data_IF_666299898647
#
_entry.id   IF_666299898647
#
_cell.length_a   1.000
_cell.length_b   1.000
_cell.length_c   1.000
_cell.angle_alpha   90.00
_cell.angle_beta   90.00
_cell.angle_gamma   90.00
#
_symmetry.space_group_name_H-M   'P 1'
#
loop_
_entity.id
_entity.type
_entity.pdbx_description
1 polymer ?
#
# COMPACT_ATOMS: atom_id res chain seq x y z
N UNK A 1 -20.59 -17.89 18.53
CA UNK A 1 -19.65 -18.48 17.00
C UNK A 1 -18.55 -17.45 17.35
N UNK A 2 -17.73 -18.15 17.04
CA UNK A 2 -16.14 -17.39 17.06
C UNK A 2 -16.37 -16.32 15.48
N UNK A 3 -15.59 -14.68 16.11
CA UNK A 3 -15.81 -13.76 14.81
C UNK A 3 -15.00 -14.51 13.83
N UNK A 4 -15.63 -13.91 12.54
CA UNK A 4 -14.29 -14.38 11.53
C UNK A 4 -13.49 -13.38 11.75
N UNK A 5 -12.71 -13.94 10.84
CA UNK A 5 -10.96 -12.91 10.70
C UNK A 5 -11.15 -11.96 9.95
N UNK A 6 -11.07 -10.75 10.40
CA UNK A 6 -11.58 -9.29 9.67
C UNK A 6 -9.76 -8.62 8.77
N UNK A 7 -10.15 -8.59 7.65
CA UNK A 7 -8.98 -8.39 6.78
C UNK A 7 -9.17 -6.69 6.14
N UNK A 8 -8.71 -5.57 6.48
CA UNK A 8 -8.81 -3.84 5.44
C UNK A 8 -7.94 -4.27 4.38
N UNK A 9 -8.51 -4.04 2.98
CA UNK A 9 -8.01 -3.68 2.23
C UNK A 9 -8.37 -2.67 0.93
N UNK A 10 -6.91 -1.93 0.65
CA UNK A 10 -7.38 -0.18 0.80
C UNK A 10 -7.71 -0.70 -0.88
N UNK A 11 -8.46 0.49 -1.76
CA UNK A 11 -8.65 0.09 -3.10
C UNK A 11 -9.23 -1.25 -3.44
N UNK A 12 -10.27 -1.56 -3.01
CA UNK A 12 -10.56 -2.94 -3.42
C UNK A 12 -11.79 -2.42 -4.17
N UNK A 13 -11.91 -1.58 -4.92
CA UNK A 13 -13.07 -1.17 -5.68
C UNK A 13 -12.68 -1.64 -7.48
N UNK A 14 -11.11 -2.28 -7.54
CA UNK A 14 -11.17 -2.75 -8.75
C UNK A 14 -9.57 -3.80 -8.68
N UNK A 15 -8.94 -4.12 -9.73
CA UNK A 15 -7.85 -4.67 -10.14
C UNK A 15 -7.40 -5.60 -8.91
N UNK A 16 -5.92 -5.61 -8.57
CA UNK A 16 -5.28 -6.77 -7.30
C UNK A 16 -6.53 -6.96 -5.92
N UNK A 17 -6.86 -5.54 -5.83
CA UNK A 17 -7.38 -5.27 -3.93
C UNK A 17 -8.77 -6.00 -4.62
N UNK A 18 -9.39 -5.46 -5.46
CA UNK A 18 -10.98 -6.24 -5.73
C UNK A 18 -10.82 -7.66 -5.57
N UNK A 19 -9.90 -8.49 -6.68
CA UNK A 19 -9.50 -10.08 -6.39
C UNK A 19 -9.35 -10.41 -5.23
N UNK A 20 -8.14 -9.72 -4.79
CA UNK A 20 -7.99 -10.21 -3.49
C UNK A 20 -8.80 -10.41 -2.31
N UNK A 21 -9.81 -9.13 -2.33
CA UNK A 21 -11.03 -9.54 -1.77
C UNK A 21 -11.94 -10.60 -1.57
N UNK A 22 -12.41 -10.53 -2.99
CA UNK A 22 -13.19 -11.63 -2.92
C UNK A 22 -11.75 -13.08 -3.12
N UNK A 23 -10.90 -13.45 -3.19
CA UNK A 23 -10.17 -14.83 -2.48
C UNK A 23 -10.05 -14.56 -1.23
N UNK A 24 -9.89 -13.96 -0.37
CA UNK A 24 -10.32 -13.72 1.07
C UNK A 24 -11.67 -14.21 1.73
N UNK A 25 -12.44 -13.84 0.99
CA UNK A 25 -13.79 -13.80 1.20
C UNK A 25 -14.12 -14.93 1.13
N UNK A 26 -13.79 -15.89 -0.27
CA UNK A 26 -13.99 -17.15 -0.33
C UNK A 26 -13.30 -18.06 0.80
N UNK A 27 -12.32 -17.54 1.32
CA UNK A 27 -11.41 -18.28 2.16
C UNK A 27 -12.12 -18.07 3.61
N UNK A 28 -13.21 -17.68 3.73
CA UNK A 28 -14.03 -17.43 4.97
C UNK A 28 -13.96 -16.02 5.92
N UNK A 29 -12.77 -14.92 5.44
CA UNK A 29 -12.64 -14.01 5.81
C UNK A 29 -13.54 -12.81 5.58
N UNK A 30 -13.61 -11.91 6.92
CA UNK A 30 -14.60 -11.19 6.41
C UNK A 30 -13.60 -9.47 6.11
N UNK A 31 -14.01 -8.93 4.89
CA UNK A 31 -13.26 -8.00 4.41
C UNK A 31 -14.04 -6.39 4.92
N UNK A 32 -13.14 -5.84 4.73
CA UNK A 32 -13.73 -4.53 4.68
C UNK A 32 -12.86 -3.89 3.87
N UNK A 33 -13.52 -3.38 2.55
CA UNK A 33 -13.29 -2.88 1.56
C UNK A 33 -13.29 -1.24 1.53
N UNK A 34 -11.80 -0.74 1.92
CA UNK A 34 -11.90 0.33 1.88
C UNK A 34 -11.78 1.26 0.65
N UNK A 35 -12.53 1.58 -0.03
CA UNK A 35 -12.93 2.54 -0.86
C UNK A 35 -13.05 4.18 -1.07
N UNK A 36 -12.47 4.81 -1.73
CA UNK A 36 -13.18 6.44 -2.15
C UNK A 36 -14.39 6.64 -2.59
N UNK A 37 -15.02 5.70 -3.04
CA UNK A 37 -15.82 5.44 -3.89
C UNK A 37 -16.84 4.53 -3.59
N UNK A 38 -17.79 4.37 -2.44
CA UNK A 38 -18.79 3.19 -2.21
C UNK A 38 -19.19 2.74 -3.22
N UNK A 39 -20.19 3.14 -4.22
CA UNK A 39 -21.01 2.80 -4.91
C UNK A 39 -20.63 2.37 -6.50
N UNK A 40 -19.58 2.46 -6.58
CA UNK A 40 -18.51 1.67 -7.77
C UNK A 40 -17.71 0.70 -6.76
N UNK A 41 -17.55 0.62 -5.82
CA UNK A 41 -17.14 -0.81 -4.47
C UNK A 41 -17.86 -1.77 -4.91
N UNK A 42 -19.15 -1.29 -4.34
CA UNK A 42 -20.68 -2.07 -4.30
C UNK A 42 -20.89 -2.94 -5.78
N UNK A 43 -20.86 -2.33 -6.71
CA UNK A 43 -21.17 -2.68 -8.39
C UNK A 43 -20.00 -3.99 -8.07
N UNK A 44 -18.69 -3.19 -7.88
CA UNK A 44 -17.52 -4.49 -8.33
C UNK A 44 -17.53 -5.87 -7.38
N UNK A 45 -18.02 -5.66 -6.25
CA UNK A 45 -18.33 -6.79 -5.51
C UNK A 45 -19.23 -7.78 -5.47
N UNK A 46 -20.48 -6.52 -6.30
CA UNK A 46 -21.44 -7.75 -6.67
C UNK A 46 -21.15 -8.31 -8.43
N UNK A 47 -20.37 -7.70 -9.04
CA UNK A 47 -20.11 -8.26 -10.45
C UNK A 47 -18.72 -9.37 -10.61
N UNK A 48 -18.35 -9.45 -9.30
CA UNK A 48 -17.00 -10.53 -9.12
C UNK A 48 -17.89 -11.77 -7.96
N UNK A 49 -18.99 -11.66 -7.81
CA UNK A 49 -20.04 -12.72 -6.86
C UNK A 49 -19.32 -12.70 -5.86
N UNK A 50 -19.06 -11.87 -4.85
CA UNK A 50 -18.37 -11.40 -3.58
C UNK A 50 -19.70 -12.41 -2.80
N UNK A 51 -18.98 -13.29 -1.85
CA UNK A 51 -20.36 -13.92 -0.80
C UNK A 51 -20.87 -12.90 0.11
N UNK A 52 -22.36 -13.24 0.05
CA UNK A 52 -22.61 -12.42 1.14
C UNK A 52 -22.67 -12.07 2.55
N UNK A 53 -22.67 -10.63 3.12
CA UNK A 53 -22.09 -11.04 4.86
C UNK A 53 -20.96 -11.37 4.81
N UNK A 54 -19.50 -11.72 3.31
CA UNK A 54 -18.08 -12.23 3.42
C UNK A 54 -17.59 -10.20 3.65
N UNK A 55 -18.66 -9.23 3.48
CA UNK A 55 -17.72 -7.99 3.27
C UNK A 55 -18.48 -6.52 3.75
N UNK A 56 -18.04 -5.55 3.94
CA UNK A 56 -18.58 -4.32 4.11
C UNK A 56 -17.36 -3.67 3.06
N UNK A 57 -18.04 -2.10 2.72
CA UNK A 57 -17.50 -1.25 2.03
C UNK A 57 -17.87 -0.02 3.05
N UNK A 58 -16.35 0.88 2.92
CA UNK A 58 -16.11 1.94 3.69
C UNK A 58 -15.64 2.55 3.14
N UNK A 59 -15.89 4.29 3.19
CA UNK A 59 -15.56 5.33 2.56
C UNK A 59 -13.97 5.38 3.47
N UNK A 60 -12.65 5.42 2.23
CA UNK A 60 -11.55 5.94 2.79
C UNK A 60 -11.06 6.37 1.33
N UNK A 61 -10.45 7.86 1.57
CA UNK A 61 -9.86 8.43 0.39
C UNK A 61 -8.43 8.87 0.80
N UNK A 62 -7.46 7.97 0.49
CA UNK A 62 -6.14 8.41 1.02
C UNK A 62 -5.46 9.45 0.78
N UNK A 63 -5.75 10.26 -0.25
CA UNK A 63 -5.32 11.62 -0.46
C UNK A 63 -6.03 12.73 0.36
N UNK A 64 -6.48 12.57 1.87
CA UNK A 64 -7.33 13.42 2.53
C UNK A 64 -7.07 12.73 4.08
N UNK A 65 -5.88 13.16 4.59
CA UNK A 65 -5.91 12.68 6.37
C UNK A 65 -7.10 12.88 7.07
N UNK A 66 -7.70 13.85 6.46
CA UNK A 66 -9.12 13.81 7.36
C UNK A 66 -9.66 12.24 7.28
N UNK A 67 -10.07 11.91 5.94
CA UNK A 67 -10.57 11.27 5.44
C UNK A 67 -10.10 9.57 6.21
N UNK A 68 -9.11 9.56 6.27
CA UNK A 68 -8.09 7.98 6.82
C UNK A 68 -8.24 8.10 8.30
N UNK A 69 -8.26 9.71 9.45
CA UNK A 69 -8.98 9.18 10.79
C UNK A 69 -10.18 9.28 10.20
N UNK A 70 -11.07 9.81 9.92
CA UNK A 70 -12.60 9.20 10.31
C UNK A 70 -12.57 7.53 9.64
N UNK A 71 -11.78 7.01 8.59
CA UNK A 71 -12.76 5.60 7.99
C UNK A 71 -11.43 4.70 9.52
N UNK A 72 -10.68 5.43 10.45
CA UNK A 72 -10.15 4.55 11.28
C UNK A 72 -11.35 4.68 12.46
N UNK A 73 -11.89 5.71 12.98
CA UNK A 73 -12.98 5.94 13.83
C UNK A 73 -14.02 5.34 13.73
N UNK A 74 -14.64 4.79 12.05
CA UNK A 74 -15.87 4.16 11.62
C UNK A 74 -15.21 3.06 11.51
N UNK A 75 -14.49 2.42 11.29
CA UNK A 75 -13.62 0.95 11.68
C UNK A 75 -13.99 0.42 12.91
N UNK A 76 -13.71 1.43 13.63
CA UNK A 76 -13.55 0.84 15.24
C UNK A 76 -14.89 0.93 16.10
N UNK A 77 -15.74 1.95 15.81
CA UNK A 77 -17.18 1.53 15.51
C UNK A 77 -18.06 0.52 15.78
N UNK A 78 -17.08 -0.57 14.84
CA UNK A 78 -17.64 -1.59 14.20
C UNK A 78 -17.64 -2.71 14.85
N UNK A 79 -16.68 -2.43 16.29
CA UNK A 79 -16.45 -3.15 17.28
C UNK A 79 -15.68 -4.72 16.88
N UNK A 80 -15.38 -4.41 15.55
CA UNK A 80 -14.82 -5.72 14.73
C UNK A 80 -12.80 -5.99 15.20
N UNK A 81 -12.61 -7.21 15.67
CA UNK A 81 -11.18 -7.15 15.51
C UNK A 81 -10.42 -7.12 14.27
N UNK A 82 -9.00 -6.42 14.68
CA UNK A 82 -8.21 -6.56 13.10
C UNK A 82 -7.19 -7.69 12.90
N UNK A 83 -7.01 -8.67 11.90
CA UNK A 83 -6.24 -9.29 11.64
C UNK A 83 -5.38 -9.01 10.50
N UNK A 84 -5.39 -8.41 9.89
CA UNK A 84 -4.90 -8.00 8.54
C UNK A 84 -5.06 -6.61 7.92
N UNK A 85 -4.48 -5.88 7.94
CA UNK A 85 -3.86 -4.61 6.99
C UNK A 85 -3.54 -5.16 5.52
N UNK A 86 -4.04 -4.74 4.48
CA UNK A 86 -3.74 -4.51 3.35
C UNK A 86 -3.27 -3.12 2.40
N UNK A 87 -2.36 -2.40 2.47
CA UNK A 87 -2.21 -1.15 1.82
C UNK A 87 -1.82 -1.78 -0.08
N UNK A 88 -2.62 -1.77 -0.49
CA UNK A 88 -3.45 -1.92 -2.11
C UNK A 88 -3.51 -0.66 -2.45
N UNK A 89 -4.18 0.43 -2.39
CA UNK A 89 -4.42 1.19 -3.03
C UNK A 89 -3.12 2.02 -3.90
N UNK A 90 -3.24 2.53 -5.09
CA UNK A 90 -2.28 3.07 -5.73
C UNK A 90 -2.90 3.96 -6.61
N UNK A 91 -2.35 5.28 -7.42
CA UNK A 91 -2.98 6.23 -8.08
C UNK A 91 -1.66 6.49 -8.83
N UNK A 92 -1.69 6.49 -10.43
CA UNK A 92 -0.53 6.84 -10.96
C UNK A 92 -1.09 7.81 -11.97
N UNK A 93 -0.51 8.76 -12.56
CA UNK A 93 -1.21 9.85 -13.52
C UNK A 93 0.50 10.33 -14.71
N UNK A 94 0.58 8.91 -15.23
CA UNK A 94 1.86 9.04 -16.30
C UNK A 94 1.77 10.23 -16.81
N UNK A 95 0.86 10.79 -17.35
CA UNK A 95 0.86 12.10 -18.98
C UNK A 95 0.73 13.75 -18.01
N UNK A 96 0.56 14.09 -16.72
CA UNK A 96 0.44 14.95 -16.01
C UNK A 96 2.60 15.34 -16.25
N UNK A 97 2.00 16.78 -16.76
CA UNK A 97 2.98 17.26 -16.74
C UNK A 97 3.52 18.64 -15.43
N UNK A 98 2.62 19.06 -14.67
CA UNK A 98 2.05 19.61 -13.60
C UNK A 98 1.88 19.00 -12.35
N UNK A 99 2.20 18.86 -10.87
CA UNK A 99 1.50 18.21 -10.33
C UNK A 99 0.11 18.86 -10.01
N UNK A 100 -0.33 17.31 -9.22
CA UNK A 100 -1.71 17.72 -8.56
C UNK A 100 -1.34 17.78 -7.51
N UNK A 101 -2.34 18.65 -6.14
CA UNK A 101 -2.23 18.11 -4.61
C UNK A 101 -3.35 17.94 -4.29
N UNK A 102 -3.47 17.26 -3.55
CA UNK A 102 -4.33 16.54 -2.23
C UNK A 102 -5.05 17.65 -1.42
N UNK A 103 -5.86 17.08 -0.68
CA UNK A 103 -6.69 17.62 0.15
C UNK A 103 -5.40 18.89 1.25
N UNK A 104 -4.43 18.03 1.48
CA UNK A 104 -3.77 18.66 2.12
C UNK A 104 -2.49 19.28 1.77
N UNK A 105 -2.38 19.29 0.73
CA UNK A 105 -1.51 20.07 -0.34
C UNK A 105 -0.45 19.18 -0.45
N UNK A 106 -0.32 17.83 -0.07
CA UNK A 106 1.19 17.19 -0.87
C UNK A 106 0.40 16.64 -2.30
N UNK A 107 1.82 16.61 -2.88
CA UNK A 107 2.14 15.97 -4.36
C UNK A 107 1.40 14.53 -4.09
N UNK A 108 0.17 14.81 -5.24
CA UNK A 108 -1.52 13.25 -4.96
C UNK A 108 -0.56 11.91 -4.77
N UNK A 109 0.32 11.76 -6.37
CA UNK A 109 0.80 10.19 -6.03
C UNK A 109 1.26 9.69 -4.90
N UNK A 110 2.34 10.72 -4.21
CA UNK A 110 2.91 10.60 -3.28
C UNK A 110 2.37 10.86 -1.69
N UNK A 111 1.00 12.04 -1.81
CA UNK A 111 0.33 11.87 -0.66
C UNK A 111 -0.81 10.63 -0.54
N UNK A 112 -1.16 10.00 -1.70
CA UNK A 112 -1.97 8.57 -1.87
C UNK A 112 -1.45 7.66 -1.37
N UNK A 113 -0.06 7.26 -2.18
CA UNK A 113 0.33 5.83 -2.20
C UNK A 113 1.22 5.78 -1.24
N UNK A 114 1.49 7.07 -0.46
CA UNK A 114 2.82 6.89 0.70
C UNK A 114 2.23 7.25 2.02
N UNK A 115 1.85 8.82 2.05
CA UNK A 115 1.25 9.03 3.01
C UNK A 115 -0.01 9.04 3.91
N UNK A 116 -1.03 9.17 2.93
CA UNK A 116 -2.20 8.04 3.59
C UNK A 116 -2.41 6.73 4.26
N UNK A 117 -1.51 5.98 3.39
CA UNK A 117 -1.04 4.61 4.05
C UNK A 117 -0.02 4.72 4.99
N UNK A 118 0.76 5.49 5.45
CA UNK A 118 1.86 5.64 6.23
C UNK A 118 1.05 5.99 7.52
N UNK A 119 -0.34 7.38 7.28
CA UNK A 119 -1.02 7.50 8.70
C UNK A 119 -1.85 5.98 9.02
N UNK A 120 -2.16 5.88 7.72
CA UNK A 120 -3.18 4.25 8.33
C UNK A 120 -2.85 3.63 8.64
N UNK A 121 -1.57 2.97 8.54
CA UNK A 121 -0.93 2.00 9.17
C UNK A 121 -0.44 2.26 10.74
N UNK A 122 0.17 3.25 10.66
CA UNK A 122 0.07 3.59 12.39
C UNK A 122 -0.81 4.16 13.12
N UNK A 123 -1.66 4.36 12.69
CA UNK A 123 -3.47 4.61 13.22
C UNK A 123 -3.89 2.82 13.36
N UNK A 124 -3.79 1.94 12.61
CA UNK A 124 -4.35 0.78 13.11
C UNK A 124 -3.28 -0.35 13.35
N UNK A 125 -2.35 0.08 14.07
CA UNK A 125 -1.48 -0.73 14.33
C UNK A 125 -1.28 -1.18 15.51
N UNK A 126 -2.40 -0.28 16.49
CA UNK A 126 -2.79 -0.50 17.79
C UNK A 126 -4.46 -1.44 17.79
N UNK A 127 -4.89 -1.16 16.72
CA UNK A 127 -5.82 -2.12 16.28
C UNK A 127 -5.43 -3.84 16.42
N UNK A 128 -4.48 -3.97 15.23
CA UNK A 128 -3.83 -5.03 15.80
C UNK A 128 -3.23 -5.53 16.27
N UNK A 129 -2.48 -4.82 17.39
CA UNK A 129 -1.95 -5.53 18.49
C UNK A 129 -3.04 -6.04 19.59
N UNK A 130 -4.55 -4.89 19.33
CA UNK A 130 -5.24 -5.60 20.08
C UNK A 130 -6.01 -6.62 19.65
N UNK A 131 -6.05 -7.32 18.65
CA UNK A 131 -6.75 -8.58 18.05
C UNK A 131 -5.81 -9.27 19.14
N UNK A 132 -6.93 -10.15 19.10
CA UNK A 132 -6.26 -11.83 20.41
C UNK A 132 -5.95 -12.26 19.14
N UNK A 133 -5.89 -12.55 18.11
CA UNK A 133 -5.61 -13.68 16.81
C UNK A 133 -4.18 -13.83 16.98
N UNK A 134 -3.40 -14.74 16.74
CA UNK A 134 -1.47 -15.19 16.71
C UNK A 134 -0.89 -14.97 15.83
N UNK A 135 -1.51 -14.97 14.51
CA UNK A 135 -0.72 -15.06 13.27
C UNK A 135 -2.02 -12.97 12.70
N UNK A 136 -0.81 -12.31 12.79
CA UNK A 136 -1.90 -10.66 12.68
C UNK A 136 -0.54 -10.20 11.32
N UNK A 137 -0.92 -9.84 10.66
CA UNK A 137 -0.25 -9.56 9.28
C UNK A 137 -0.35 -8.16 8.65
N UNK A 138 0.52 -7.18 8.19
CA UNK A 138 0.61 -5.89 7.91
C UNK A 138 1.26 -5.80 6.46
N UNK A 139 0.66 -5.88 5.30
CA UNK A 139 0.97 -6.51 3.77
C UNK A 139 1.22 -5.12 2.87
N UNK A 140 2.43 -4.43 2.63
CA UNK A 140 1.94 -3.33 1.49
C UNK A 140 2.32 -3.60 0.55
N UNK A 141 1.76 -3.28 -0.73
CA UNK A 141 1.65 -3.48 -2.23
C UNK A 141 3.02 -2.81 -2.44
N UNK A 142 3.93 -3.14 -2.90
CA UNK A 142 5.53 -2.86 -3.14
C UNK A 142 5.23 -3.15 -5.39
N UNK A 143 6.07 -2.57 -5.59
CA UNK A 143 6.55 -3.00 -6.83
C UNK A 143 7.87 -3.24 -7.63
N UNK A 144 8.26 -3.58 -8.09
CA UNK A 144 9.49 -3.99 -8.66
C UNK A 144 9.98 -2.75 -9.57
N UNK A 145 9.03 -2.00 -9.88
CA UNK A 145 8.98 -1.08 -10.85
C UNK A 145 10.33 0.29 -9.84
N UNK A 146 10.30 -0.03 -8.85
CA UNK A 146 11.45 0.33 -7.50
C UNK A 146 12.21 0.07 -7.88
N UNK A 147 13.05 -1.28 -7.74
CA UNK A 147 14.35 -2.42 -7.96
C UNK A 147 15.01 -2.40 -9.14
N UNK A 148 16.06 -1.05 -9.79
CA UNK A 148 16.55 -0.45 -10.90
C UNK A 148 17.42 -2.46 -11.29
N UNK A 149 17.19 -2.88 -10.67
CA UNK A 149 18.21 -3.82 -10.86
C UNK A 149 17.83 -5.35 -11.62
N UNK A 150 16.13 -5.19 -11.49
CA UNK A 150 15.25 -5.96 -12.34
C UNK A 150 14.56 -4.96 -13.65
N UNK A 151 14.66 -6.02 -14.84
CA UNK A 151 13.67 -5.24 -15.84
C UNK A 151 12.31 -4.55 -15.93
N UNK A 152 11.48 -4.48 -14.71
CA UNK A 152 10.25 -3.98 -14.21
C UNK A 152 10.85 -2.70 -13.84
N UNK A 153 12.15 -2.40 -12.66
CA UNK A 153 12.50 -1.49 -12.87
C UNK A 153 13.00 -0.36 -13.81
N UNK A 154 13.30 -0.78 -14.86
CA UNK A 154 13.44 0.06 -16.74
C UNK A 154 12.08 0.23 -17.13
N UNK A 155 10.99 -0.61 -17.24
CA UNK A 155 9.94 -0.40 -17.82
C UNK A 155 8.92 -0.90 -17.20
N UNK A 156 7.75 0.25 -17.40
CA UNK A 156 7.43 1.20 -18.33
C UNK A 156 7.61 2.22 -17.43
N UNK A 157 8.41 2.60 -16.78
CA UNK A 157 8.78 4.01 -16.53
C UNK A 157 10.19 3.60 -15.89
N UNK A 158 10.63 4.65 -17.16
CA UNK A 158 12.55 4.63 -17.75
C UNK A 158 13.05 5.47 -16.33
N UNK A 159 12.71 6.33 -15.10
CA UNK A 159 13.31 7.23 -14.36
C UNK A 159 13.38 6.11 -13.51
N UNK A 160 14.45 5.95 -12.57
CA UNK A 160 14.49 5.05 -11.39
C UNK A 160 14.16 5.93 -10.22
N UNK A 161 13.48 5.53 -8.78
CA UNK A 161 13.18 6.32 -7.78
C UNK A 161 14.59 6.95 -7.67
N UNK A 162 14.64 7.96 -6.68
CA UNK A 162 15.72 8.68 -5.73
C UNK A 162 15.08 9.37 -4.74
N UNK A 163 14.98 9.16 -3.64
CA UNK A 163 14.25 10.23 -2.48
C UNK A 163 15.95 11.18 -2.44
N UNK A 164 17.05 11.15 -2.88
CA UNK A 164 17.60 12.17 -2.68
C UNK A 164 18.23 12.46 -1.13
N UNK A 165 18.30 13.06 -0.15
CA UNK A 165 18.05 13.46 1.44
C UNK A 165 17.16 14.04 1.66
N UNK A 166 15.67 13.50 0.69
CA UNK A 166 14.12 13.94 1.49
C UNK A 166 14.01 15.32 1.55
N UNK A 167 15.02 15.94 1.00
CA UNK A 167 14.73 17.14 1.09
C UNK A 167 13.48 18.18 0.79
N UNK A 168 12.58 17.75 0.25
CA UNK A 168 11.43 18.06 0.01
C UNK A 168 10.12 17.87 1.07
N UNK A 169 10.90 16.50 2.06
CA UNK A 169 10.10 16.39 2.71
C UNK A 169 10.48 16.79 4.09
N UNK A 170 11.93 17.39 4.36
CA UNK A 170 12.54 18.14 5.74
C UNK A 170 11.52 19.73 4.92
N UNK A 171 10.90 20.28 4.00
CA UNK A 171 10.90 21.26 3.62
C UNK A 171 9.17 21.77 3.87
N UNK A 172 8.58 20.58 4.59
CA UNK A 172 7.25 20.01 4.72
C UNK A 172 6.27 19.65 3.91
N UNK A 173 6.95 19.67 2.59
CA UNK A 173 6.20 18.94 1.27
C UNK A 173 5.17 19.42 0.63
N UNK A 174 4.97 20.81 1.14
CA UNK A 174 3.39 21.30 1.06
C UNK A 174 3.63 22.14 -0.82
N UNK A 175 3.05 22.18 -1.31
CA UNK A 175 2.42 23.22 -2.28
C UNK A 175 3.32 24.68 -2.81
N UNK A 176 4.45 24.35 -3.13
CA UNK A 176 4.65 24.19 -4.79
C UNK A 176 6.10 23.01 -4.65
N UNK A 177 6.18 22.19 -3.58
CA UNK A 177 6.84 21.00 -3.32
C UNK A 177 6.22 19.95 -4.06
N UNK A 178 6.78 19.36 -5.11
CA UNK A 178 5.93 18.24 -5.81
C UNK A 178 6.85 16.93 -5.63
N UNK A 179 8.21 16.90 -5.38
CA UNK A 179 9.32 15.65 -5.53
C UNK A 179 9.72 15.46 -4.00
N UNK A 180 10.07 14.46 -3.38
CA UNK A 180 10.68 14.25 -1.92
C UNK A 180 11.78 14.72 -2.07
N UNK A 181 13.12 14.25 -3.27
CA UNK A 181 14.00 15.06 -3.27
C UNK A 181 14.30 16.54 -3.53
N UNK A 182 12.94 17.34 -3.47
CA UNK A 182 12.80 18.68 -3.91
C UNK A 182 13.38 18.92 -4.83
N UNK A 183 13.42 17.88 -6.14
CA UNK A 183 13.82 18.60 -7.56
C UNK A 183 12.30 18.64 -8.48
N UNK A 184 12.13 19.30 -9.29
CA UNK A 184 11.29 19.23 -10.72
C UNK A 184 10.37 18.21 -10.99
N UNK A 185 9.22 18.38 -10.92
CA UNK A 185 8.18 17.26 -10.93
C UNK A 185 8.43 16.03 -12.11
N UNK A 186 7.94 15.38 -11.66
CA UNK A 186 8.04 14.17 -12.77
C UNK A 186 7.45 13.27 -12.63
N UNK A 187 6.12 12.97 -13.29
CA UNK A 187 4.97 11.84 -12.62
C UNK A 187 5.39 10.66 -12.32
N UNK A 188 6.03 10.09 -13.30
CA UNK A 188 6.28 8.42 -13.51
C UNK A 188 7.25 8.23 -12.03
N UNK A 189 8.24 9.48 -12.21
CA UNK A 189 8.94 9.48 -10.98
C UNK A 189 8.44 9.37 -9.58
N UNK A 190 7.74 9.97 -9.36
CA UNK A 190 6.70 10.81 -8.59
C UNK A 190 6.17 9.28 -7.73
N UNK A 191 5.71 8.32 -8.69
CA UNK A 191 5.13 6.84 -8.58
C UNK A 191 5.87 6.29 -8.05
N UNK A 192 6.91 5.90 -8.62
CA UNK A 192 8.27 5.47 -8.13
C UNK A 192 8.69 5.20 -6.55
N UNK A 193 9.05 7.38 -6.64
CA UNK A 193 9.15 7.60 -5.31
C UNK A 193 8.36 6.89 -3.79
N UNK A 194 7.16 7.17 -4.28
CA UNK A 194 5.97 6.61 -3.46
C UNK A 194 6.36 5.06 -3.02
N UNK A 195 6.50 4.32 -4.04
CA UNK A 195 6.46 2.92 -4.29
C UNK A 195 7.94 2.26 -3.27
N UNK A 196 8.93 3.11 -3.04
CA UNK A 196 10.12 2.88 -2.64
C UNK A 196 10.12 3.61 -1.34
N UNK A 197 9.09 4.43 -0.87
CA UNK A 197 8.88 4.88 0.78
C UNK A 197 7.94 3.49 1.04
N UNK A 198 6.94 3.13 0.37
CA UNK A 198 6.41 2.04 0.87
C UNK A 198 7.10 0.32 1.53
N UNK A 199 7.89 0.06 0.67
CA UNK A 199 9.04 -0.10 0.87
C UNK A 199 10.26 -0.39 2.23
N UNK A 200 10.49 0.95 2.29
CA UNK A 200 11.52 1.47 3.21
C UNK A 200 9.67 1.70 4.61
N UNK A 201 9.15 2.20 4.80
CA UNK A 201 7.92 2.00 5.66
C UNK A 201 7.62 0.61 6.25
N UNK A 202 7.53 -0.42 5.34
CA UNK A 202 7.70 -2.29 5.85
C UNK A 202 8.26 -2.25 6.53
N UNK A 203 9.86 -2.29 6.09
CA UNK A 203 10.84 -2.48 6.86
C UNK A 203 11.24 -0.98 8.71
N UNK A 204 10.86 -0.47 8.34
CA UNK A 204 10.48 0.57 9.69
C UNK A 204 9.13 -0.08 10.68
N UNK A 205 8.71 -0.24 9.92
CA UNK A 205 7.34 -1.36 10.78
C UNK A 205 7.92 -2.61 11.41
N UNK A 206 8.54 -3.41 10.47
CA UNK A 206 8.82 -4.55 11.28
C UNK A 206 10.13 -4.05 11.83
N UNK A 207 11.38 -3.33 11.90
CA UNK A 207 12.36 -3.05 12.86
C UNK A 207 11.71 -2.71 14.09
N UNK A 208 10.78 -1.86 14.12
CA UNK A 208 9.83 -0.86 15.04
C UNK A 208 9.36 -1.63 15.84
N UNK A 209 8.43 -2.64 15.04
CA UNK A 209 7.20 -3.10 16.46
C UNK A 209 7.23 -4.96 15.66
N UNK A 210 8.32 -5.65 15.21
CA UNK A 210 7.74 -7.07 15.05
C UNK A 210 8.60 -7.72 16.13
N UNK A 211 9.34 -7.79 16.76
CA UNK A 211 9.84 -8.26 18.14
C UNK A 211 8.94 -8.44 19.11
N UNK A 212 8.45 -6.93 19.16
CA UNK A 212 7.33 -6.43 20.29
C UNK A 212 5.96 -6.77 20.26
N UNK A 213 5.45 -7.12 19.55
CA UNK A 213 3.81 -7.29 18.81
C UNK A 213 3.74 -8.43 18.21
N UNK A 214 4.98 -9.53 17.44
CA UNK A 214 4.56 -10.49 17.00
C UNK A 214 3.40 -10.14 15.71
N UNK A 215 3.71 -8.99 15.25
CA UNK A 215 2.89 -8.25 13.89
C UNK A 215 3.67 -8.96 12.77
N UNK A 216 3.25 -9.83 11.40
CA UNK A 216 3.85 -10.07 10.25
C UNK A 216 3.79 -8.61 9.41
N UNK A 217 4.83 -7.78 9.39
CA UNK A 217 4.88 -6.91 8.17
C UNK A 217 5.70 -7.46 7.15
N UNK A 218 5.10 -7.32 5.83
CA UNK A 218 5.59 -7.35 4.33
C UNK A 218 4.72 -6.69 3.17
N UNK A 219 6.09 -6.82 2.24
CA UNK A 219 5.63 -6.51 0.97
C UNK A 219 5.20 -7.33 0.31
N UNK A 220 4.79 -6.84 -0.86
CA UNK A 220 4.44 -7.83 -1.93
C UNK A 220 4.49 -7.26 -2.99
N UNK A 221 4.83 -8.23 -4.12
CA UNK A 221 4.84 -7.98 -6.04
C UNK A 221 4.23 -8.87 -6.33
N UNK A 222 2.58 -8.97 -6.65
CA UNK A 222 1.99 -10.08 -7.37
C UNK A 222 1.68 -10.42 -8.83
N UNK A 223 2.86 -9.80 -9.24
CA UNK A 223 3.11 -10.04 -11.06
C UNK A 223 3.07 -8.47 -11.45
N UNK A 224 3.01 -8.40 -12.71
CA UNK A 224 2.77 -7.44 -13.90
C UNK A 224 1.07 -7.27 -13.98
N UNK A 225 0.59 -6.71 -13.63
CA UNK A 225 -1.50 -7.21 -14.20
C UNK A 225 -1.67 -5.86 -14.45
N UNK A 226 -1.19 -6.21 -16.09
CA UNK A 226 -1.08 -4.58 -17.35
C UNK A 226 -2.48 -4.38 -17.35
N UNK A 227 -3.71 -5.62 -17.20
CA UNK A 227 -4.86 -5.01 -17.84
C UNK A 227 -5.48 -3.73 -16.61
N UNK A 228 -5.05 -3.79 -14.94
CA UNK A 228 -5.32 -3.01 -14.61
C UNK A 228 -5.96 -1.32 -14.35
N UNK A 229 -6.68 -1.01 -14.24
CA UNK A 229 -7.15 0.63 -14.20
C UNK A 229 -6.64 1.40 -13.25
N UNK A 230 -4.88 0.88 -12.86
CA UNK A 230 -3.78 1.55 -12.54
C UNK A 230 -3.19 2.66 -13.57
N UNK A 231 -3.03 2.29 -14.95
CA UNK A 231 -2.81 2.33 -16.05
C UNK A 231 -3.83 3.60 -17.17
N UNK A 232 -4.98 3.26 -16.66
CA UNK A 232 -5.69 4.30 -17.51
C UNK A 232 -5.97 5.36 -17.92
N UNK A 233 -5.06 6.50 -17.25
CA UNK A 233 -4.53 7.69 -16.93
C UNK A 233 -3.02 7.42 -18.07
N UNK A 234 -3.06 6.57 -18.83
CA UNK A 234 -1.74 6.54 -20.07
C UNK A 234 -2.18 6.75 -21.78
N UNK A 235 -1.63 6.80 -22.16
CA UNK A 235 -1.95 6.85 -23.87
C UNK A 235 -2.85 4.89 -24.22
N UNK A 236 -3.97 5.39 -24.86
CA UNK A 236 -4.88 3.69 -24.99
C UNK A 236 -3.96 3.21 -26.15
N UNK A 237 -3.08 3.66 -26.76
CA UNK A 237 -1.96 2.59 -27.38
C UNK A 237 -1.15 1.74 -26.56
N UNK A 238 -0.65 2.20 -25.20
CA UNK A 238 0.27 1.64 -24.19
C UNK A 238 -0.54 0.87 -23.84
N UNK A 239 -2.32 1.12 -23.22
CA UNK A 239 -3.08 0.22 -22.55
C UNK A 239 -3.25 -0.88 -23.68
N UNK A 240 -3.23 -1.05 -24.79
CA UNK A 240 -3.48 -2.55 -25.89
C UNK A 240 -2.09 -2.33 -25.85
N UNK A 241 -0.99 -2.27 -26.22
CA UNK A 241 0.39 -2.58 -26.24
C UNK A 241 1.24 -3.61 -25.15
N UNK A 242 1.27 -2.82 -24.37
CA UNK A 242 1.59 -3.09 -22.89
C UNK A 242 1.59 -4.32 -22.60
N UNK A 243 0.05 -4.48 -22.15
CA UNK A 243 -0.63 -6.03 -22.12
C UNK A 243 0.10 -7.28 -23.11
N UNK A 244 0.04 -7.27 -24.15
CA UNK A 244 0.35 -8.00 -25.27
C UNK A 244 1.79 -8.11 -24.84
N UNK A 245 2.78 -6.76 -25.13
CA UNK A 245 4.13 -6.76 -24.65
C UNK A 245 4.20 -7.81 -23.18
N UNK A 246 3.84 -7.75 -22.34
CA UNK A 246 3.79 -8.49 -20.70
C UNK A 246 3.59 -9.49 -21.07
N UNK A 247 2.57 -10.02 -21.57
CA UNK A 247 1.90 -11.81 -21.92
C UNK A 247 2.82 -12.00 -22.92
N UNK A 248 3.65 -11.80 -24.22
CA UNK A 248 4.56 -12.61 -24.78
C UNK A 248 5.80 -12.38 -25.25
N UNK A 249 6.32 -10.97 -24.93
CA UNK A 249 7.71 -10.89 -24.80
C UNK A 249 8.30 -10.97 -23.15
N UNK A 250 7.84 -10.56 -22.19
CA UNK A 250 8.72 -10.76 -20.92
C UNK A 250 7.83 -11.49 -20.31
N UNK A 251 7.54 -12.64 -20.28
CA UNK A 251 6.38 -12.98 -20.04
C UNK A 251 6.11 -12.89 -18.30
N UNK A 252 5.76 -11.95 -17.85
CA UNK A 252 5.59 -11.20 -16.86
C UNK A 252 4.05 -10.97 -16.32
N UNK A 253 3.34 -11.16 -17.47
CA UNK A 253 1.81 -10.70 -16.69
C UNK A 253 1.54 -11.59 -16.31
N UNK A 254 0.04 -11.40 -15.16
CA UNK A 254 -0.55 -11.83 -14.58
C UNK A 254 -2.02 -11.52 -14.48
N UNK A 255 -3.15 -12.20 -14.26
CA UNK A 255 -4.58 -11.89 -14.20
C UNK A 255 -4.89 -11.27 -12.93
N UNK A 256 -5.52 -10.25 -13.46
CA UNK A 256 -6.22 -9.63 -11.88
C UNK A 256 -6.86 -10.86 -10.79
N UNK A 257 -7.32 -11.77 -11.70
CA UNK A 257 -6.95 -12.44 -10.71
C UNK A 257 -6.59 -13.75 -10.20
N UNK A 258 -5.33 -13.85 -10.49
CA UNK A 258 -4.17 -15.02 -9.72
C UNK A 258 -3.31 -13.47 -8.96
N UNK A 259 -3.59 -12.36 -9.34
CA UNK A 259 -2.73 -11.56 -8.22
C UNK A 259 -3.28 -11.36 -7.14
N UNK A 260 -4.59 -11.66 -7.34
CA UNK A 260 -5.89 -11.79 -5.70
C UNK A 260 -5.28 -12.64 -5.08
N UNK A 261 -5.54 -13.94 -5.91
CA UNK A 261 -5.28 -15.08 -4.91
C UNK A 261 -3.43 -14.98 -4.39
N UNK A 262 -2.60 -14.27 -4.69
CA UNK A 262 -1.34 -13.92 -4.45
C UNK A 262 -1.36 -13.18 -3.31
N UNK A 263 -2.32 -12.34 -3.43
CA UNK A 263 -2.52 -11.31 -2.28
C UNK A 263 -3.03 -12.19 -1.29
N UNK A 264 -4.49 -13.02 -1.04
CA UNK A 264 -5.08 -13.68 -0.47
C UNK A 264 -4.14 -14.62 0.24
N UNK A 265 -2.93 -15.14 -0.48
CA UNK A 265 -2.40 -15.97 -0.01
C UNK A 265 -0.91 -15.36 1.05
N UNK A 266 -0.43 -14.35 0.62
CA UNK A 266 0.34 -13.28 1.25
C UNK A 266 -0.07 -13.15 2.73
N UNK A 267 -1.74 -13.00 3.02
CA UNK A 267 -2.61 -12.64 4.59
C UNK A 267 -2.91 -13.66 4.99
N UNK A 268 -2.76 -14.71 4.47
CA UNK A 268 -3.58 -15.88 4.94
C UNK A 268 -2.85 -17.43 5.05
N UNK A 269 -1.86 -17.57 4.06
CA UNK A 269 -1.11 -18.93 3.68
C UNK A 269 -0.21 -18.74 5.36
N UNK A 270 0.02 -19.87 5.90
CA UNK A 270 1.26 -19.93 7.24
C UNK A 270 2.73 -20.35 6.70
N UNK A 271 2.65 -20.80 5.06
CA UNK A 271 4.41 -20.65 4.48
C UNK A 271 4.63 -18.98 3.89
N UNK A 272 3.68 -18.13 4.12
CA UNK A 272 4.12 -16.63 3.94
C UNK A 272 3.86 -15.77 5.20
N UNK A 273 4.26 -16.00 6.27
CA UNK A 273 4.35 -15.34 7.48
C UNK A 273 5.49 -14.75 8.14
N UNK A 274 6.45 -14.92 7.16
CA UNK A 274 7.96 -14.16 7.59
C UNK A 274 7.88 -12.67 7.56
N UNK A 275 8.28 -12.09 8.53
CA UNK A 275 8.19 -11.09 8.84
C UNK A 275 9.53 -10.36 7.83
N UNK A 276 9.55 -8.85 7.27
CA UNK A 276 10.54 -8.03 7.17
C UNK A 276 10.79 -8.50 5.56
N UNK A 277 10.11 -9.43 4.63
CA UNK A 277 9.92 -10.26 3.49
C UNK A 277 8.99 -8.82 2.47
N UNK A 278 9.85 -8.87 1.52
CA UNK A 278 9.69 -8.36 0.24
C UNK A 278 8.95 -9.87 -0.74
N UNK A 279 7.72 -10.43 -0.62
CA UNK A 279 7.43 -11.87 -1.73
C UNK A 279 7.74 -11.19 -3.03
N UNK A 280 8.01 -12.21 -3.69
CA UNK A 280 7.78 -11.75 -5.29
C UNK A 280 7.11 -13.15 -5.70
N UNK A 281 6.88 -13.20 -7.40
CA UNK A 281 6.55 -14.04 -8.12
C UNK A 281 8.09 -13.86 -9.27
N UNK A 282 8.29 -12.52 -9.26
CA UNK A 282 8.95 -12.58 -10.33
C UNK A 282 9.02 -11.70 -11.31
N UNK A 283 9.60 -11.79 -12.54
CA UNK A 283 9.21 -10.69 -13.47
C UNK A 283 8.97 -11.78 -14.69
N UNK A 284 9.20 -13.18 -14.44
CA UNK A 284 8.50 -14.43 -15.42
C UNK A 284 8.14 -14.87 -14.73
N UNK A 285 6.57 -15.52 -15.28
CA UNK A 285 5.89 -16.43 -14.98
C UNK A 285 6.22 -17.97 -15.63
N UNK A 286 5.65 -18.36 -14.51
CA UNK A 286 6.30 -20.02 -14.59
C UNK A 286 5.31 -20.90 -14.26
N UNK A 287 4.87 -21.61 -14.60
CA UNK A 287 3.65 -22.84 -14.01
C UNK A 287 4.16 -23.45 -12.69
N UNK A 288 3.31 -23.56 -11.75
CA UNK A 288 4.25 -23.97 -10.45
C UNK A 288 5.17 -22.96 -9.94
N UNK A 289 5.26 -22.05 -10.19
CA UNK A 289 6.29 -21.09 -9.42
C UNK A 289 5.97 -20.23 -8.21
N UNK A 290 6.43 -20.85 -7.19
CA UNK A 290 6.54 -20.33 -6.12
C UNK A 290 7.13 -18.88 -5.15
N UNK A 291 6.42 -18.42 -4.52
CA UNK A 291 7.12 -16.84 -3.98
C UNK A 291 8.34 -17.36 -3.57
N UNK A 292 9.15 -15.87 -3.46
CA UNK A 292 10.03 -15.74 -2.90
C UNK A 292 10.59 -14.47 -1.79
N UNK A 293 11.19 -14.52 -1.31
CA UNK A 293 12.31 -13.17 -0.57
C UNK A 293 13.22 -12.95 -1.72
N UNK A 294 12.60 -11.37 -2.24
CA UNK A 294 13.17 -10.68 -3.40
C UNK A 294 13.96 -9.78 -3.00
N UNK A 295 15.69 -9.76 -3.63
CA UNK A 295 16.40 -9.20 -3.41
C UNK A 295 15.51 -7.45 -3.53
N UNK A 296 15.54 -6.44 -2.80
CA UNK A 296 15.46 -4.68 -3.38
C UNK A 296 16.41 -4.50 -3.67
N UNK A 297 16.51 -2.86 -3.66
CA UNK A 297 17.14 -1.83 -4.63
C UNK A 297 18.31 -1.42 -3.39
N UNK A 298 19.62 -1.23 -3.68
CA UNK A 298 20.63 -0.73 -2.64
C UNK A 298 20.00 0.52 -1.77
N UNK A 299 18.87 1.61 -2.22
CA UNK A 299 17.96 2.28 -1.82
C UNK A 299 16.94 2.32 -1.21
N UNK A 300 16.56 0.51 -0.93
CA UNK A 300 15.77 0.27 -0.31
C UNK A 300 16.38 -0.55 0.96
N UNK A 301 17.11 -0.83 0.53
CA UNK A 301 17.80 -1.23 1.51
C UNK A 301 18.82 -0.39 3.08
N UNK A 302 18.63 1.09 2.50
CA UNK A 302 19.36 1.89 3.41
C UNK A 302 18.69 2.66 4.77
N UNK A 303 18.68 1.95 5.68
CA UNK A 303 17.99 1.76 6.99
C UNK A 303 18.31 3.56 7.86
N UNK A 304 19.34 3.93 7.32
CA UNK A 304 19.26 5.31 8.14
C UNK A 304 18.37 6.46 7.12
N UNK A 305 18.16 6.08 5.66
CA UNK A 305 16.89 6.59 5.23
C UNK A 305 15.45 6.71 5.66
N UNK A 306 15.35 4.60 5.67
CA UNK A 306 14.44 4.63 6.44
C UNK A 306 13.94 5.06 7.43
N UNK A 307 14.31 5.70 8.31
CA UNK A 307 14.32 6.10 9.68
C UNK A 307 14.17 7.77 9.53
N UNK A 308 15.23 8.11 8.75
CA UNK A 308 14.67 9.67 8.26
C UNK A 308 13.42 9.96 7.70
N UNK A 309 13.26 9.05 6.53
CA UNK A 309 11.85 8.67 5.84
C UNK A 309 10.73 8.85 6.72
N UNK A 310 10.51 8.07 7.80
CA UNK A 310 9.86 7.44 8.96
C UNK A 310 9.42 8.52 9.88
N UNK A 311 10.96 9.60 10.20
CA UNK A 311 10.10 10.64 11.31
C UNK A 311 9.63 11.66 10.37
N UNK A 312 10.33 12.13 9.23
CA UNK A 312 9.53 13.56 8.52
C UNK A 312 8.25 13.00 7.99
N UNK A 313 7.82 11.32 7.59
CA UNK A 313 6.22 10.78 7.12
C UNK A 313 5.41 10.92 8.47
N UNK A 314 5.52 10.74 9.84
CA UNK A 314 4.75 11.12 10.80
C UNK A 314 4.88 12.64 11.06
N UNK A 315 5.95 13.63 10.63
CA UNK A 315 5.55 14.94 11.06
C UNK A 315 4.49 15.52 10.04
N UNK A 316 4.78 15.14 8.56
CA UNK A 316 3.86 15.57 7.35
C UNK A 316 2.47 14.43 8.00
N UNK A 317 2.15 13.74 8.27
CA UNK A 317 0.96 13.15 8.74
C UNK A 317 0.34 13.67 9.83
N UNK A 318 1.01 14.66 10.59
CA UNK A 318 0.81 15.07 12.04
C UNK A 318 0.41 14.19 13.02
N UNK A 319 1.31 13.19 13.05
CA UNK A 319 1.62 11.93 14.12
C UNK A 319 2.08 12.26 15.45
N UNK A 320 2.77 13.05 15.24
CA UNK A 320 4.18 14.04 16.22
C UNK A 320 3.11 14.93 17.26
N UNK A 321 1.68 15.28 16.55
CA UNK A 321 1.26 16.49 17.59
C UNK A 321 -0.05 15.27 18.28
N UNK A 322 -0.10 14.22 17.86
CA UNK A 322 -0.79 13.08 18.47
C UNK A 322 -0.13 12.36 20.07
N UNK A 323 1.14 12.18 19.78
CA UNK A 323 1.50 11.99 20.39
C UNK A 323 1.77 12.68 21.87
N UNK A 324 1.99 14.11 21.87
CA UNK A 324 2.14 15.12 21.99
C UNK A 324 1.46 15.31 23.00
N UNK A 325 -0.33 15.37 22.31
CA UNK A 325 -1.71 15.52 22.93
C UNK A 325 -2.18 14.34 23.67
N UNK A 326 -1.37 13.19 23.91
CA UNK A 326 -1.85 11.66 24.49
C UNK A 326 -1.39 12.04 25.88
N UNK A 327 -0.09 12.59 26.07
CA UNK A 327 0.83 12.65 27.40
C UNK A 327 -0.50 13.53 27.96
N UNK A 328 -0.65 12.87 29.74
CA UNK A 328 -1.16 13.46 29.98
C UNK A 328 -0.64 14.93 30.55
N UNK A 329 -1.33 15.98 31.20
CA UNK A 329 -0.53 17.39 31.86
C UNK A 329 -0.43 16.75 33.65
N UNK A 330 0.91 16.70 33.16
CA UNK A 330 1.48 16.47 34.92
C UNK A 330 0.63 16.97 35.90
N UNK A 331 -0.24 16.62 36.56
CA UNK A 331 -0.82 17.48 37.67
C UNK A 331 -0.07 18.17 38.46
N UNK A 332 0.19 19.47 38.43
CA UNK A 332 0.86 20.21 39.07
C UNK A 332 0.60 20.19 40.58
N UNK A 333 1.55 19.75 41.46
CA UNK A 333 1.63 19.54 42.89
C UNK A 333 1.95 20.77 43.43
N UNK A 334 1.23 22.06 43.82
CA UNK A 334 1.14 22.98 44.60
C UNK A 334 -0.13 23.29 45.41
#
# INVERSE_FOLDING_TARGET
MEQQKTVIITGASSGVGLHGAKALADQGWYVVMACRNVDKARQAAQAVGMPAGSYSIMRLDLASLASVRQFVSDFRATGRTLEALVCNAAVYYPLLKDPLYSEDGYEMSVATNHLGHFLLCNLMLDDLKASPASDKRLVILGTVTANPKELGGKIPIPAPPDLGNLEGFEAGFKAPIAMINGKKFKSGKAYKDSKLCNVLTMRELHRRYHDQTGITFSSLYPGCVADTPLFRNHFKAFQSIFPWFQKNITGGYVTQQLAGERLAAVVADPELKESGIYWSWGNRQKPGRRSFAQEVSDEALDDAKARKLWDLSAKLVGLDDEMARSVPAAVGTV
#
